data_IF_628409807348
#
_entry.id   IF_628409807348
#
_cell.length_a   1.000
_cell.length_b   1.000
_cell.length_c   1.000
_cell.angle_alpha   90.00
_cell.angle_beta   90.00
_cell.angle_gamma   90.00
#
_symmetry.space_group_name_H-M   'P 1'
#
loop_
_entity.id
_entity.type
_entity.pdbx_description
1 polymer ?
#
# COMPACT_ATOMS: atom_id res chain seq x y z
N UNK A 1 -4.83 -5.70 34.96
CA UNK A 1 -4.38 -5.20 34.39
C UNK A 1 -5.37 -3.63 34.39
N UNK A 2 -6.20 -3.96 33.81
CA UNK A 2 -7.54 -3.00 33.94
C UNK A 2 -8.28 -2.44 34.87
N UNK A 3 -8.23 -3.24 35.70
CA UNK A 3 -9.54 -3.64 37.21
C UNK A 3 -8.11 -2.86 38.00
N UNK A 4 -7.00 -2.45 37.79
CA UNK A 4 -5.97 -1.31 38.64
C UNK A 4 -6.27 -0.08 38.02
N UNK A 5 -6.24 -0.02 36.13
CA UNK A 5 -6.22 0.83 35.71
C UNK A 5 -7.76 2.07 35.99
N UNK A 6 -8.45 0.75 36.33
CA UNK A 6 -9.83 1.90 36.48
C UNK A 6 -10.24 2.47 37.59
N UNK A 7 -9.15 2.62 38.83
CA UNK A 7 -8.92 3.19 39.81
C UNK A 7 -8.54 4.64 39.19
N UNK A 8 -7.72 4.95 38.63
CA UNK A 8 -7.38 5.84 38.16
C UNK A 8 -7.90 6.69 36.61
N UNK A 9 -8.26 6.04 35.91
CA UNK A 9 -8.88 6.05 34.72
C UNK A 9 -10.52 5.74 34.47
N UNK A 10 -11.19 7.05 34.17
CA UNK A 10 -12.43 7.14 34.36
C UNK A 10 -12.52 6.80 32.33
N UNK A 11 -12.44 5.28 31.85
CA UNK A 11 -13.22 4.28 30.71
C UNK A 11 -14.05 5.55 29.76
N UNK A 12 -15.24 6.00 30.98
CA UNK A 12 -16.18 6.43 29.95
C UNK A 12 -16.43 7.30 29.21
N UNK A 13 -15.24 7.76 29.46
CA UNK A 13 -14.69 9.31 28.92
C UNK A 13 -14.18 9.30 27.49
N UNK A 14 -13.67 7.69 27.17
CA UNK A 14 -13.18 7.17 26.01
C UNK A 14 -13.98 6.02 24.79
N UNK A 15 -15.07 6.01 25.46
CA UNK A 15 -16.63 5.66 24.57
C UNK A 15 -17.28 6.27 23.71
N UNK A 16 -17.26 5.51 22.14
CA UNK A 16 -17.60 6.11 20.98
C UNK A 16 -19.24 6.11 21.55
N UNK A 17 -19.39 7.60 20.33
CA UNK A 17 -20.14 8.71 20.99
C UNK A 17 -21.80 7.92 20.75
N UNK A 18 -22.52 8.10 21.71
CA UNK A 18 -23.99 7.57 22.49
C UNK A 18 -23.51 5.92 22.43
N UNK A 19 -22.63 5.10 23.01
CA UNK A 19 -22.28 4.38 23.46
C UNK A 19 -21.29 3.93 24.50
N UNK A 20 -21.66 2.73 24.79
CA UNK A 20 -20.68 2.71 26.80
C UNK A 20 -19.49 1.70 25.70
N UNK A 21 -19.10 1.83 24.74
CA UNK A 21 -17.77 1.13 24.50
C UNK A 21 -16.42 1.43 24.04
N UNK A 22 -15.72 1.42 24.88
CA UNK A 22 -13.85 1.94 24.32
C UNK A 22 -13.59 0.69 23.81
N UNK A 23 -13.66 1.36 22.22
CA UNK A 23 -13.05 0.64 21.08
C UNK A 23 -11.51 -0.55 20.80
N UNK A 24 -10.26 0.06 21.61
CA UNK A 24 -9.49 -0.51 22.05
C UNK A 24 -8.66 0.14 23.09
N UNK A 25 -7.87 -0.70 23.89
CA UNK A 25 -6.81 -0.18 25.12
C UNK A 25 -5.23 -0.65 24.74
N UNK A 26 -4.81 0.40 24.48
CA UNK A 26 -3.48 0.00 24.40
C UNK A 26 -2.33 0.01 25.62
N UNK A 27 -1.69 -1.52 26.09
CA UNK A 27 -1.16 -1.92 27.62
C UNK A 27 0.47 -1.28 27.04
N UNK A 28 1.34 -1.07 26.98
CA UNK A 28 2.67 -1.23 26.77
C UNK A 28 2.86 -1.53 28.45
N UNK A 29 4.19 -2.71 28.08
CA UNK A 29 4.23 -3.37 29.34
C UNK A 29 6.26 -3.05 29.39
N UNK A 30 6.71 -2.92 30.45
CA UNK A 30 7.77 -2.66 30.90
C UNK A 30 9.04 -3.89 29.65
N UNK A 31 10.29 -3.48 29.57
CA UNK A 31 10.92 -4.46 29.07
C UNK A 31 10.74 -4.78 27.31
N UNK A 32 11.91 -5.62 26.99
CA UNK A 32 11.32 -5.97 25.64
C UNK A 32 10.40 -7.20 25.35
N UNK A 33 9.76 -7.73 24.63
CA UNK A 33 8.57 -8.39 23.72
C UNK A 33 9.20 -10.00 23.38
N UNK A 34 8.69 -10.77 23.28
CA UNK A 34 9.51 -12.26 22.76
C UNK A 34 9.55 -11.98 21.36
N UNK A 35 8.74 -11.79 20.77
CA UNK A 35 8.73 -11.37 19.18
C UNK A 35 10.27 -10.86 18.98
N UNK A 36 10.86 -9.45 19.99
CA UNK A 36 12.44 -9.16 19.52
C UNK A 36 13.34 -9.80 20.42
N UNK A 37 13.01 -10.93 21.09
CA UNK A 37 13.59 -11.70 22.06
C UNK A 37 14.94 -12.69 21.10
N UNK A 38 16.17 -13.17 21.15
CA UNK A 38 17.04 -13.91 20.61
C UNK A 38 16.68 -15.28 19.90
N UNK A 39 16.21 -15.69 21.05
CA UNK A 39 15.74 -17.16 21.08
C UNK A 39 14.19 -17.16 20.78
N UNK A 40 13.63 -18.06 19.85
CA UNK A 40 12.31 -18.68 19.20
C UNK A 40 12.71 -19.30 21.03
N UNK A 41 11.44 -19.06 22.13
CA UNK A 41 10.65 -19.97 22.93
C UNK A 41 11.42 -19.44 24.11
N UNK A 42 11.43 -18.23 24.18
CA UNK A 42 11.46 -17.68 25.55
C UNK A 42 10.28 -17.50 26.10
N UNK A 43 9.14 -18.34 26.61
CA UNK A 43 8.38 -18.30 27.26
C UNK A 43 7.90 -17.52 28.60
N UNK A 44 9.50 -16.64 28.90
CA UNK A 44 9.22 -16.18 30.06
C UNK A 44 8.51 -14.25 29.56
N UNK A 45 8.86 -14.15 28.41
CA UNK A 45 8.31 -12.90 27.88
C UNK A 45 7.21 -12.63 27.07
N UNK A 46 6.47 -11.52 26.97
CA UNK A 46 5.46 -11.45 26.85
C UNK A 46 5.41 -11.52 25.15
N UNK A 47 4.21 -12.05 24.67
CA UNK A 47 3.83 -11.61 23.24
C UNK A 47 3.48 -10.41 22.51
N UNK A 48 3.96 -9.63 22.17
CA UNK A 48 3.03 -8.51 21.80
C UNK A 48 2.10 -9.05 20.68
N UNK A 49 0.78 -8.02 21.04
CA UNK A 49 -0.35 -8.80 19.97
C UNK A 49 -1.30 -7.88 19.66
N UNK A 50 -2.11 -7.63 19.26
CA UNK A 50 -3.62 -7.12 19.36
C UNK A 50 -4.23 -8.21 19.35
N UNK A 51 -5.43 -8.34 20.01
CA UNK A 51 -6.62 -8.98 20.07
C UNK A 51 -8.18 -8.29 20.56
N UNK A 52 -9.36 -9.32 19.54
CA UNK A 52 -10.79 -8.56 20.06
C UNK A 52 -10.73 -9.46 21.04
N UNK A 53 -11.76 -9.13 22.18
CA UNK A 53 -11.95 -8.97 23.18
C UNK A 53 -12.91 -8.54 24.26
N UNK A 54 -13.84 -9.16 24.79
CA UNK A 54 -14.20 -8.01 26.26
C UNK A 54 -14.54 -8.30 26.79
N UNK A 55 -14.26 -6.39 27.62
CA UNK A 55 -14.02 -6.31 29.28
C UNK A 55 -14.78 -5.58 29.78
N UNK A 56 -15.53 -5.51 30.55
CA UNK A 56 -15.64 -4.59 31.70
C UNK A 56 -15.43 -3.98 33.03
N UNK A 57 -15.52 -2.64 32.72
CA UNK A 57 -14.91 -2.11 33.61
C UNK A 57 -15.82 -0.66 34.41
N UNK A 58 -15.56 0.33 34.90
CA UNK A 58 -15.73 1.24 35.83
C UNK A 58 -17.46 0.75 36.34
N UNK A 59 -17.19 -0.45 37.09
CA UNK A 59 -18.42 -1.65 37.68
C UNK A 59 -19.70 -1.84 36.82
N UNK A 60 -18.71 -2.42 35.62
CA UNK A 60 -19.74 -3.43 34.76
C UNK A 60 -20.70 -2.18 33.90
N UNK A 61 -20.30 -0.67 33.79
CA UNK A 61 -21.22 0.27 32.40
C UNK A 61 -20.29 0.69 31.62
N UNK A 62 -18.99 0.53 31.16
CA UNK A 62 -18.20 0.08 30.31
C UNK A 62 -17.42 -1.10 29.73
N UNK A 63 -17.66 -1.22 28.47
CA UNK A 63 -16.93 -2.50 27.76
C UNK A 63 -15.69 -1.56 26.58
N UNK A 64 -14.58 -2.61 27.60
CA UNK A 64 -13.42 -2.43 26.38
C UNK A 64 -13.47 -3.68 25.03
N UNK A 65 -13.65 -2.75 23.66
CA UNK A 65 -14.03 -3.98 22.88
C UNK A 65 -12.66 -4.61 22.14
N UNK A 66 -11.33 -4.08 22.99
CA UNK A 66 -10.13 -4.98 21.97
C UNK A 66 -8.91 -3.88 22.50
N UNK A 67 -7.79 -4.84 22.58
CA UNK A 67 -6.83 -4.10 23.17
C UNK A 67 -5.48 -4.66 22.10
N UNK A 68 -4.71 -3.92 22.44
CA UNK A 68 -3.31 -4.13 21.60
C UNK A 68 -2.27 -4.20 23.28
N UNK A 69 -1.64 -5.06 22.87
CA UNK A 69 -0.60 -5.24 24.61
C UNK A 69 0.97 -4.94 22.91
N UNK A 70 1.88 -3.95 23.92
CA UNK A 70 3.26 -4.06 23.06
C UNK A 70 3.95 -3.90 23.92
N UNK A 71 5.41 -4.02 23.84
CA UNK A 71 6.77 -4.21 24.42
C UNK A 71 7.15 -3.02 24.45
N UNK A 72 7.90 -2.02 25.61
CA UNK A 72 8.78 -0.98 25.27
C UNK A 72 9.81 -0.70 25.27
N UNK A 73 10.49 -1.54 24.67
CA UNK A 73 12.05 -2.25 24.53
C UNK A 73 11.85 -3.02 23.74
N UNK A 74 12.83 -2.44 22.11
CA UNK A 74 13.33 -3.56 21.30
C UNK A 74 14.98 -4.10 22.05
N UNK A 75 14.82 -5.18 22.31
CA UNK A 75 16.10 -5.94 22.43
C UNK A 75 17.33 -5.47 21.41
N UNK A 76 18.31 -4.95 21.51
CA UNK A 76 19.90 -4.94 20.19
C UNK A 76 20.48 -5.98 21.34
N UNK A 77 20.44 -7.09 20.04
CA UNK A 77 21.30 -8.03 20.05
C UNK A 77 23.03 -8.00 20.19
N UNK A 78 23.50 -8.19 21.34
CA UNK A 78 25.12 -8.47 21.32
C UNK A 78 25.46 -10.03 20.72
N UNK A 79 26.49 -10.42 20.98
CA UNK A 79 27.22 -11.59 20.64
C UNK A 79 26.62 -12.92 21.03
N UNK A 80 25.59 -12.60 21.89
CA UNK A 80 25.30 -13.58 23.03
C UNK A 80 23.78 -13.76 23.17
N UNK A 81 23.04 -14.50 23.58
CA UNK A 81 21.64 -14.52 24.23
C UNK A 81 21.59 -13.36 25.28
N UNK A 82 22.33 -13.31 26.00
CA UNK A 82 22.60 -12.86 27.42
C UNK A 82 23.11 -11.70 27.35
N UNK A 83 23.94 -11.45 26.39
CA UNK A 83 24.33 -10.13 26.04
C UNK A 83 23.34 -9.01 25.77
N UNK A 84 22.30 -8.56 26.65
CA UNK A 84 21.96 -7.53 26.16
C UNK A 84 22.73 -5.96 26.36
N UNK A 85 23.25 -5.45 25.04
CA UNK A 85 23.56 -4.70 24.80
C UNK A 85 22.88 -3.09 24.31
N UNK A 86 21.89 -2.24 25.56
CA UNK A 86 21.73 -1.23 25.19
C UNK A 86 20.03 -1.81 24.70
N UNK A 87 19.14 -1.63 25.47
CA UNK A 87 18.05 -1.72 25.22
C UNK A 87 17.02 -0.47 24.25
N UNK A 88 17.20 -0.20 23.54
CA UNK A 88 16.56 1.17 22.78
C UNK A 88 14.96 0.83 23.00
N UNK A 89 14.07 2.12 23.24
CA UNK A 89 12.96 2.50 23.03
C UNK A 89 12.60 1.49 21.48
N UNK A 90 11.33 0.88 21.45
CA UNK A 90 10.28 0.42 20.56
C UNK A 90 9.71 1.36 19.67
N UNK A 91 10.39 1.30 18.09
CA UNK A 91 9.55 1.58 17.04
C UNK A 91 8.10 1.56 17.28
N UNK A 92 7.31 2.86 16.34
CA UNK A 92 6.23 2.81 16.16
C UNK A 92 5.56 1.38 15.54
N UNK A 93 6.34 0.89 14.90
CA UNK A 93 6.03 -0.25 13.45
C UNK A 93 4.73 -1.27 13.60
N UNK A 94 5.93 -1.71 15.05
CA UNK A 94 4.67 -2.47 15.56
C UNK A 94 3.11 -2.35 16.37
N UNK A 95 3.25 -0.82 16.92
CA UNK A 95 2.01 -0.63 16.91
C UNK A 95 1.38 0.22 15.87
N UNK A 96 2.23 0.29 14.86
CA UNK A 96 1.09 0.62 13.78
C UNK A 96 0.34 -0.94 12.66
N UNK A 97 1.16 -1.74 13.02
CA UNK A 97 0.39 -3.10 12.62
C UNK A 97 -0.36 -3.87 13.26
N UNK A 98 -0.58 -3.69 14.53
CA UNK A 98 -1.71 -3.90 15.55
C UNK A 98 -2.55 -3.50 15.62
N UNK A 99 -2.45 -2.01 15.27
CA UNK A 99 -3.45 -0.77 15.20
C UNK A 99 -4.47 -1.42 13.64
N UNK A 100 -3.38 -1.97 12.97
CA UNK A 100 -4.24 -2.42 11.42
C UNK A 100 -5.06 -3.29 11.57
N UNK A 101 -4.84 -4.51 12.84
CA UNK A 101 -6.12 -5.30 13.17
C UNK A 101 -7.36 -4.75 13.98
N UNK A 102 -6.87 -4.02 14.64
CA UNK A 102 -7.83 -3.12 15.54
C UNK A 102 -9.02 -2.34 13.86
N UNK A 103 -8.40 -1.66 12.86
CA UNK A 103 -9.38 -1.44 11.98
C UNK A 103 -9.32 -2.28 11.19
N UNK A 104 -9.38 -3.75 11.15
CA UNK A 104 -10.11 -4.76 10.38
C UNK A 104 -9.02 -5.18 9.39
N UNK A 105 -7.47 -4.96 9.13
CA UNK A 105 -6.62 -5.43 8.06
C UNK A 105 -5.94 -7.36 8.70
N UNK A 106 -6.16 -8.35 8.10
CA UNK A 106 -5.57 -9.40 8.58
C UNK A 106 -3.95 -9.20 8.54
N UNK A 107 -3.23 -10.36 8.57
CA UNK A 107 -1.69 -10.42 8.24
C UNK A 107 -1.35 -10.54 6.89
N UNK A 108 -0.38 -9.81 6.15
CA UNK A 108 -0.51 -10.22 4.95
C UNK A 108 0.70 -11.22 4.59
N UNK A 109 1.62 -11.63 5.90
CA UNK A 109 2.35 -12.16 5.65
C UNK A 109 2.06 -13.80 5.55
N UNK A 110 2.65 -15.32 5.74
CA UNK A 110 2.24 -16.64 5.88
C UNK A 110 2.10 -16.94 6.92
N UNK A 111 0.79 -17.14 7.28
CA UNK A 111 0.24 -17.57 9.05
C UNK A 111 0.43 -19.11 9.22
N UNK A 112 0.48 -19.37 8.33
CA UNK A 112 0.54 -20.83 8.02
C UNK A 112 1.75 -21.68 8.69
N UNK A 113 1.91 -22.16 9.72
CA UNK A 113 3.45 -22.93 9.97
C UNK A 113 3.34 -24.26 9.02
N UNK A 114 2.75 -24.96 8.55
CA UNK A 114 2.18 -26.10 7.94
C UNK A 114 2.93 -25.93 6.46
N UNK A 115 2.83 -24.46 5.89
CA UNK A 115 3.12 -24.27 4.74
C UNK A 115 4.63 -23.79 3.63
N UNK A 116 5.75 -23.82 4.51
CA UNK A 116 7.16 -24.15 4.64
C UNK A 116 6.79 -22.14 4.49
N UNK A 117 8.20 -21.38 4.21
CA UNK A 117 8.56 -20.26 3.84
C UNK A 117 8.56 -19.66 2.48
N UNK A 118 8.05 -19.09 2.69
CA UNK A 118 7.64 -18.28 1.01
C UNK A 118 7.49 -16.47 1.43
N UNK A 119 7.62 -15.59 0.28
CA UNK A 119 7.55 -14.38 0.04
C UNK A 119 6.20 -14.32 -0.18
N UNK A 120 5.99 -12.98 0.81
CA UNK A 120 4.27 -12.47 0.64
C UNK A 120 4.91 -11.39 0.10
N UNK A 121 4.28 -9.90 0.85
CA UNK A 121 4.38 -8.31 0.69
C UNK A 121 5.48 -8.03 0.99
N UNK A 122 5.84 -9.02 2.05
CA UNK A 122 7.62 -8.37 2.70
C UNK A 122 7.93 -7.44 3.37
N UNK A 123 8.41 -6.50 2.66
CA UNK A 123 8.93 -5.21 3.48
C UNK A 123 7.91 -3.54 2.55
N UNK A 124 7.67 -4.17 1.82
CA UNK A 124 6.14 -3.14 0.62
C UNK A 124 5.00 -3.22 2.26
N UNK A 125 4.84 -4.07 3.06
CA UNK A 125 3.20 -3.67 4.04
C UNK A 125 3.62 -3.63 5.26
N UNK A 126 3.18 -2.65 5.82
CA UNK A 126 3.21 -2.87 7.19
C UNK A 126 2.39 -4.25 8.02
N UNK A 127 1.17 -4.59 7.58
CA UNK A 127 1.09 -5.94 7.61
C UNK A 127 1.38 -7.10 6.97
N UNK A 128 2.94 -7.02 6.90
CA UNK A 128 4.03 -8.08 7.07
C UNK A 128 4.99 -7.31 7.58
N UNK A 129 6.12 -7.40 6.84
CA UNK A 129 7.74 -7.44 7.79
C UNK A 129 8.02 -5.67 7.17
N UNK A 130 7.17 -4.85 6.68
CA UNK A 130 7.23 -3.63 6.32
C UNK A 130 6.95 -2.88 8.07
N UNK A 131 6.68 -3.77 9.17
CA UNK A 131 6.61 -2.36 10.41
C UNK A 131 8.07 -2.90 11.20
N UNK A 132 9.35 -3.69 10.21
CA UNK A 132 10.11 -3.17 11.08
C UNK A 132 11.46 -2.75 10.38
N UNK A 133 10.63 -2.25 9.46
CA UNK A 133 11.72 -1.14 8.99
C UNK A 133 12.54 -0.10 9.82
N UNK A 134 14.11 -0.14 10.14
CA UNK A 134 14.65 0.92 10.63
C UNK A 134 14.42 0.53 11.90
N UNK A 135 14.50 -0.84 12.33
CA UNK A 135 13.92 -1.00 13.61
C UNK A 135 12.68 -0.83 14.29
N UNK A 136 11.56 -0.22 13.81
CA UNK A 136 10.44 -0.05 13.94
C UNK A 136 9.70 1.47 14.03
N UNK A 137 11.21 2.28 13.63
CA UNK A 137 11.25 3.97 14.06
C UNK A 137 10.69 4.40 12.64
N UNK A 138 10.77 3.70 11.81
CA UNK A 138 10.00 4.30 10.09
C UNK A 138 9.80 3.22 9.47
N UNK A 139 8.69 2.39 10.20
CA UNK A 139 7.57 1.61 9.16
C UNK A 139 7.21 2.17 8.00
N UNK A 140 6.68 1.26 6.80
CA UNK A 140 6.63 1.70 5.43
C UNK A 140 4.88 1.87 6.40
N UNK A 141 4.07 3.08 5.03
CA UNK A 141 3.01 2.80 5.36
C UNK A 141 1.94 2.15 4.93
N UNK A 142 1.08 2.61 5.46
CA UNK A 142 -0.37 1.30 4.75
C UNK A 142 -0.15 1.69 2.89
N UNK A 143 -0.12 0.79 2.29
CA UNK A 143 -0.56 0.16 0.68
C UNK A 143 -1.84 1.15 0.39
N UNK A 144 -2.05 1.43 -0.77
CA UNK A 144 -3.06 1.97 -1.24
C UNK A 144 -4.11 0.83 -1.55
N UNK A 145 -4.01 -0.16 -1.05
CA UNK A 145 -5.72 -1.09 -1.06
C UNK A 145 -5.88 -0.65 0.71
N UNK A 146 -4.53 -0.97 1.54
CA UNK A 146 -5.39 -1.01 2.90
C UNK A 146 -5.79 0.62 3.38
N UNK A 147 -5.39 1.85 2.61
CA UNK A 147 -6.51 3.13 2.70
C UNK A 147 -7.52 2.75 2.29
N UNK A 148 -7.51 2.53 1.08
CA UNK A 148 -8.82 2.31 0.21
C UNK A 148 -9.40 0.98 1.06
N UNK A 149 -9.42 -0.16 1.77
CA UNK A 149 -10.09 -1.09 2.49
C UNK A 149 -10.71 -0.12 3.80
N UNK A 150 -10.02 1.08 4.05
CA UNK A 150 -10.20 1.95 5.23
C UNK A 150 -11.16 2.69 4.90
N UNK A 151 -11.14 3.49 3.58
CA UNK A 151 -11.89 4.22 2.93
C UNK A 151 -11.15 5.26 3.19
N UNK A 152 -10.09 5.75 3.82
CA UNK A 152 -9.08 6.76 3.64
C UNK A 152 -8.35 7.44 2.02
N UNK A 153 -8.60 6.55 1.02
CA UNK A 153 -8.38 6.65 -0.15
C UNK A 153 -9.03 6.37 -1.03
N UNK A 154 -9.82 7.32 -1.75
CA UNK A 154 -10.32 7.01 -3.08
C UNK A 154 -9.58 6.23 -4.70
N UNK A 155 -10.18 5.13 -4.92
CA UNK A 155 -9.47 4.38 -6.01
C UNK A 155 -10.53 4.74 -7.18
N UNK A 156 -9.90 5.08 -7.86
CA UNK A 156 -10.43 5.25 -9.74
C UNK A 156 -10.47 3.94 -10.53
N UNK A 157 -11.24 3.25 -10.87
CA UNK A 157 -11.58 2.27 -11.95
C UNK A 157 -11.35 2.62 -13.08
N UNK A 158 -10.21 1.71 -13.72
CA UNK A 158 -9.80 1.41 -15.02
C UNK A 158 -10.68 0.87 -15.49
N UNK A 159 -11.73 1.10 -16.69
CA UNK A 159 -12.56 0.42 -17.57
C UNK A 159 -11.75 -0.28 -18.73
N UNK A 160 -12.94 -0.64 -19.60
CA UNK A 160 -12.30 -0.99 -21.01
C UNK A 160 -12.18 0.12 -22.23
N UNK A 161 -11.71 1.38 -21.82
CA UNK A 161 -11.75 2.58 -22.55
C UNK A 161 -10.00 2.58 -22.08
N UNK A 162 -9.67 2.68 -23.69
CA UNK A 162 -8.41 3.52 -24.01
C UNK A 162 -8.06 4.56 -22.99
N UNK A 163 -6.89 4.78 -22.35
CA UNK A 163 -6.75 6.26 -21.92
C UNK A 163 -5.27 6.33 -21.60
N UNK A 164 -4.45 7.69 -21.84
CA UNK A 164 -3.33 8.24 -21.12
C UNK A 164 -3.84 8.27 -19.34
N UNK A 165 -3.32 7.64 -18.61
CA UNK A 165 -3.14 7.56 -17.19
C UNK A 165 -2.53 8.34 -16.31
N UNK A 166 -2.63 9.29 -15.15
CA UNK A 166 -1.11 9.71 -14.46
C UNK A 166 -1.60 9.46 -12.94
N UNK A 167 -0.89 8.22 -12.14
CA UNK A 167 -0.82 7.98 -11.17
C UNK A 167 -0.03 9.28 -9.71
N UNK A 168 -0.89 9.83 -9.50
CA UNK A 168 0.14 10.98 -8.22
C UNK A 168 0.68 10.16 -7.33
N UNK A 169 1.59 10.91 -6.41
CA UNK A 169 2.15 10.35 -5.45
C UNK A 169 1.09 9.91 -4.45
N UNK A 170 1.26 8.92 -3.63
CA UNK A 170 0.65 8.43 -2.42
C UNK A 170 0.54 9.22 -1.63
N UNK A 171 1.71 10.02 -0.86
CA UNK A 171 1.56 11.02 -0.14
C UNK A 171 1.02 12.22 0.10
N UNK A 172 0.79 12.60 -1.28
CA UNK A 172 -0.20 13.56 -1.03
C UNK A 172 0.56 15.09 -1.58
N UNK A 173 1.80 14.76 -1.75
CA UNK A 173 3.06 15.88 -2.06
C UNK A 173 2.25 17.16 -3.35
N UNK A 174 1.74 15.80 -4.37
CA UNK A 174 1.59 17.25 -5.59
C UNK A 174 -0.29 16.81 -5.33
N UNK A 175 -0.22 18.23 -5.86
CA UNK A 175 -1.83 19.29 -5.76
C UNK A 175 -2.04 19.51 -6.88
N UNK A 176 -3.57 19.60 -6.94
CA UNK A 176 -4.24 20.07 -8.15
C UNK A 176 -3.68 19.73 -9.70
N UNK A 177 -3.23 18.76 -9.64
CA UNK A 177 -3.21 17.97 -10.85
C UNK A 177 -3.75 17.00 -11.58
N UNK A 178 -4.21 16.77 -12.69
CA UNK A 178 -5.14 15.94 -13.12
C UNK A 178 -4.66 14.18 -12.60
N UNK A 179 -5.23 13.39 -12.44
CA UNK A 179 -5.24 12.22 -11.73
C UNK A 179 -5.54 11.79 -10.72
N UNK A 180 -5.71 10.59 -10.44
CA UNK A 180 -5.63 9.92 -9.34
C UNK A 180 -4.53 9.06 -8.63
N UNK A 181 -4.37 8.89 -7.18
CA UNK A 181 -2.94 8.09 -6.24
C UNK A 181 -3.22 7.09 -6.30
N UNK A 182 -4.45 6.39 -6.63
CA UNK A 182 -4.67 4.96 -6.95
C UNK A 182 -5.62 5.05 -7.92
N UNK A 183 -5.31 3.78 -8.87
CA UNK A 183 -6.15 3.25 -9.88
C UNK A 183 -6.18 1.41 -9.58
N UNK A 184 -7.59 1.32 -10.02
CA UNK A 184 -7.74 -0.45 -9.59
C UNK A 184 -7.82 -1.07 -11.34
N UNK A 185 -8.00 -1.92 -11.44
CA UNK A 185 -8.29 -2.90 -12.77
C UNK A 185 -8.46 -3.89 -12.16
N UNK A 186 -10.18 -4.43 -12.40
CA UNK A 186 -10.78 -5.97 -12.09
C UNK A 186 -10.68 -6.90 -13.29
N UNK A 187 -9.64 -8.06 -12.43
CA UNK A 187 -10.28 -9.33 -13.28
C UNK A 187 -11.98 -9.21 -13.99
N UNK A 188 -12.07 -9.50 -15.05
CA UNK A 188 -13.26 -9.12 -15.95
C UNK A 188 -14.48 -10.31 -15.50
N UNK A 189 -13.89 -11.41 -15.33
CA UNK A 189 -14.85 -12.65 -15.15
C UNK A 189 -14.84 -12.83 -13.74
N UNK A 190 -14.22 -12.16 -12.22
CA UNK A 190 -14.23 -12.23 -11.19
C UNK A 190 -13.86 -10.48 -10.60
N UNK A 191 -14.96 -10.06 -10.62
CA UNK A 191 -14.51 -8.61 -9.85
C UNK A 191 -13.67 -8.25 -8.48
N UNK A 192 -13.54 -9.49 -7.60
CA UNK A 192 -12.97 -9.10 -5.95
C UNK A 192 -11.63 -9.69 -6.56
N UNK A 193 -11.01 -10.06 -7.87
CA UNK A 193 -9.81 -10.20 -8.02
C UNK A 193 -9.10 -9.04 -8.67
N UNK A 194 -8.27 -7.91 -8.46
CA UNK A 194 -7.71 -7.15 -9.28
C UNK A 194 -6.49 -6.73 -9.09
N UNK A 195 -5.80 -5.53 -10.23
CA UNK A 195 -4.55 -4.84 -9.38
C UNK A 195 -5.04 -3.52 -8.99
N UNK A 196 -4.09 -3.16 -8.11
CA UNK A 196 -4.32 -1.62 -7.85
C UNK A 196 -2.94 -1.20 -8.04
N UNK A 197 -2.68 -0.17 -8.86
CA UNK A 197 -1.67 0.90 -9.44
C UNK A 197 -1.48 2.35 -8.26
N UNK A 198 -0.11 2.56 -7.51
CA UNK A 198 -0.25 3.61 -6.89
C UNK A 198 1.57 3.67 -7.35
N UNK A 199 1.73 5.30 -6.54
CA UNK A 199 2.96 5.69 -6.81
C UNK A 199 3.73 5.89 -4.97
N UNK A 200 4.48 5.15 -4.58
CA UNK A 200 5.18 5.04 -3.82
C UNK A 200 6.20 6.57 -3.97
N UNK A 201 6.25 7.66 -3.00
CA UNK A 201 7.30 8.54 -3.55
C UNK A 201 8.17 8.81 -2.18
N UNK A 202 9.58 9.05 -2.39
CA UNK A 202 10.87 8.91 -1.16
C UNK A 202 10.51 10.51 -0.76
N UNK A 203 9.26 11.18 -0.02
CA UNK A 203 9.23 12.46 0.56
C UNK A 203 8.60 12.38 2.00
N UNK A 204 9.16 13.03 2.53
CA UNK A 204 9.20 13.03 4.06
C UNK A 204 9.04 11.63 5.19
N UNK A 205 7.80 11.16 5.52
CA UNK A 205 7.85 9.90 5.78
C UNK A 205 8.83 8.30 5.33
N UNK A 206 8.90 8.28 3.75
CA UNK A 206 9.39 7.58 2.81
C UNK A 206 10.64 8.19 2.22
N UNK A 207 11.28 9.28 2.86
CA UNK A 207 12.64 9.74 2.45
C UNK A 207 13.82 9.39 2.59
N UNK A 208 14.18 7.60 2.61
CA UNK A 208 14.91 6.74 2.32
C UNK A 208 14.69 5.64 2.06
N UNK A 209 13.62 5.19 1.91
CA UNK A 209 13.11 3.84 1.96
C UNK A 209 13.15 2.80 0.71
N UNK A 210 12.22 3.30 -0.38
CA UNK A 210 12.10 2.09 -1.32
C UNK A 210 12.35 2.14 -2.89
N UNK A 211 12.51 3.90 -2.74
CA UNK A 211 12.68 4.14 -4.18
C UNK A 211 11.40 5.07 -4.84
N UNK A 212 11.19 5.09 -5.86
CA UNK A 212 9.77 5.91 -7.07
C UNK A 212 9.63 5.30 -8.06
N UNK A 213 8.43 4.70 -8.57
CA UNK A 213 7.69 3.95 -9.47
C UNK A 213 6.14 4.16 -9.16
N UNK A 214 5.89 2.77 -10.20
CA UNK A 214 4.73 2.45 -9.91
C UNK A 214 4.68 1.07 -9.51
N UNK A 215 3.85 0.89 -8.07
CA UNK A 215 3.72 -0.27 -7.29
C UNK A 215 2.65 -1.05 -7.70
N UNK A 216 2.86 -2.19 -8.02
CA UNK A 216 2.15 -2.69 -8.96
C UNK A 216 1.13 -3.95 -7.42
N UNK A 217 0.05 -3.59 -6.91
CA UNK A 217 -0.47 -4.79 -6.21
C UNK A 217 -1.35 -5.35 -7.00
N UNK A 218 -1.89 -7.14 -6.25
CA UNK A 218 -2.51 -8.09 -7.24
C UNK A 218 -3.30 -8.45 -5.91
N UNK A 219 -4.84 -8.57 -5.83
CA UNK A 219 -5.85 -8.95 -4.83
C UNK A 219 -6.73 -9.95 -5.24
N UNK A 220 -6.21 -10.93 -4.38
CA UNK A 220 -7.50 -11.72 -4.71
C UNK A 220 -8.32 -12.17 -3.52
N UNK A 221 -9.54 -11.13 -3.35
CA UNK A 221 -10.31 -10.94 -1.75
C UNK A 221 -11.25 -11.59 -1.75
N UNK A 222 -10.94 -12.65 -0.40
CA UNK A 222 -11.82 -13.60 -0.73
C UNK A 222 -12.32 -13.01 1.33
N UNK A 223 -13.71 -12.75 1.46
CA UNK A 223 -13.97 -12.40 2.80
C UNK A 223 -13.68 -13.20 4.23
N UNK A 224 -13.62 -14.58 3.54
CA UNK A 224 -13.35 -16.02 4.83
C UNK A 224 -11.90 -15.70 5.22
N UNK A 225 -11.10 -15.64 3.74
CA UNK A 225 -9.82 -15.41 3.74
C UNK A 225 -8.98 -14.70 5.02
N UNK A 226 -9.44 -13.17 4.96
CA UNK A 226 -9.26 -11.86 5.41
C UNK A 226 -10.05 -12.54 7.40
N UNK A 227 -10.99 -12.30 7.09
CA UNK A 227 -11.86 -12.61 8.66
C UNK A 227 -11.16 -13.92 9.50
N UNK A 228 -10.28 -14.70 8.58
CA UNK A 228 -9.96 -16.13 9.27
C UNK A 228 -8.50 -15.57 8.98
N UNK A 229 -7.79 -14.09 8.99
CA UNK A 229 -6.47 -14.31 9.06
C UNK A 229 -5.51 -15.30 8.13
N UNK A 230 -5.96 -15.55 7.13
CA UNK A 230 -5.33 -16.77 6.36
C UNK A 230 -5.43 -16.55 4.54
N UNK A 231 -5.00 -15.18 4.45
CA UNK A 231 -5.05 -14.58 3.47
C UNK A 231 -3.89 -15.26 2.33
N UNK A 232 -2.50 -15.50 2.87
CA UNK A 232 -1.48 -15.71 2.36
C UNK A 232 -0.40 -16.95 2.59
N UNK A 233 -1.79 -17.93 2.84
CA UNK A 233 -1.52 -19.16 3.50
C UNK A 233 -1.08 -20.00 2.32
N UNK A 234 -1.25 -20.09 1.07
CA UNK A 234 -0.44 -21.25 0.15
C UNK A 234 0.24 -20.46 -1.36
N UNK A 235 1.53 -21.05 -0.90
CA UNK A 235 2.64 -20.18 -2.01
C UNK A 235 1.79 -20.00 -3.31
N UNK A 236 1.13 -20.93 -4.18
CA UNK A 236 0.42 -20.96 -5.19
C UNK A 236 -0.23 -20.04 -5.04
N UNK A 237 -0.75 -19.74 -4.67
CA UNK A 237 -2.28 -18.68 -4.50
C UNK A 237 -2.11 -17.53 -3.47
N UNK A 238 -0.78 -16.64 -3.53
CA UNK A 238 -1.07 -15.58 -3.02
C UNK A 238 -2.37 -14.61 -3.33
N UNK A 239 -3.30 -14.49 -2.15
CA UNK A 239 -4.29 -13.65 -2.17
C UNK A 239 -3.94 -12.15 -1.91
N UNK A 240 -2.87 -11.72 -1.62
CA UNK A 240 -2.81 -10.26 -1.38
C UNK A 240 -1.22 -9.99 -1.71
N UNK A 241 -0.86 -9.55 -2.97
CA UNK A 241 1.20 -9.72 -3.52
C UNK A 241 1.17 -8.60 -4.36
N UNK A 242 2.28 -8.03 -5.13
CA UNK A 242 2.82 -7.34 -5.46
C UNK A 242 3.71 -8.24 -6.84
N UNK A 243 3.90 -7.26 -7.80
CA UNK A 243 4.44 -7.67 -9.15
C UNK A 243 5.49 -6.83 -9.59
N UNK A 244 6.63 -7.26 -8.94
CA UNK A 244 8.10 -6.79 -8.94
C UNK A 244 8.21 -6.34 -10.72
N UNK A 245 8.69 -5.15 -10.43
CA UNK A 245 9.71 -4.82 -12.58
C UNK A 245 10.41 -5.76 -12.55
N UNK A 246 11.81 -6.48 -11.59
CA UNK A 246 12.74 -7.24 -11.88
C UNK A 246 12.26 -8.87 -11.46
N UNK A 247 11.09 -8.94 -11.70
CA UNK A 247 10.31 -10.08 -11.38
C UNK A 247 11.16 -11.37 -10.26
N UNK A 248 11.53 -10.60 -9.29
CA UNK A 248 11.81 -11.18 -8.04
C UNK A 248 11.21 -10.45 -7.19
N UNK A 249 10.83 -11.24 -6.23
CA UNK A 249 10.13 -11.02 -4.78
C UNK A 249 11.23 -11.20 -3.57
N UNK A 250 11.56 -10.68 -2.80
CA UNK A 250 12.28 -10.41 -1.92
C UNK A 250 12.03 -10.81 -0.98
N UNK A 251 12.06 -12.06 0.05
CA UNK A 251 12.27 -12.81 0.56
C UNK A 251 11.81 -12.03 2.40
N UNK A 252 11.02 -12.28 3.10
CA UNK A 252 10.92 -11.40 4.37
C UNK A 252 12.05 -12.02 5.07
N UNK A 253 12.63 -12.80 5.16
CA UNK A 253 14.23 -13.66 5.51
C UNK A 253 15.73 -12.49 4.78
N UNK A 254 15.21 -12.29 3.62
CA UNK A 254 16.32 -11.83 3.04
C UNK A 254 17.55 -10.77 3.24
N UNK A 255 16.35 -10.18 3.97
CA UNK A 255 17.57 -9.06 4.45
C UNK A 255 18.29 -9.14 5.82
N UNK A 256 17.85 -10.30 6.35
CA UNK A 256 18.97 -10.58 7.49
C UNK A 256 19.87 -11.12 7.09
N UNK A 257 21.13 -9.61 7.70
CA UNK A 257 22.50 -9.23 7.60
C UNK A 257 22.89 -9.10 6.34
N UNK A 258 21.70 -8.57 5.11
CA UNK A 258 22.19 -7.57 4.15
C UNK A 258 22.61 -5.83 5.23
N UNK A 259 23.14 -5.20 4.36
CA UNK A 259 23.46 -3.85 4.45
C UNK A 259 21.83 -3.00 3.85
N UNK A 260 21.91 -2.19 4.69
CA UNK A 260 20.10 -1.72 4.35
C UNK A 260 20.36 -1.12 3.13
N UNK A 261 21.18 -0.18 2.88
CA UNK A 261 21.75 0.27 1.33
C UNK A 261 21.36 -1.15 0.41
N UNK A 262 22.22 -2.03 0.40
CA UNK A 262 21.61 -2.94 -0.62
C UNK A 262 20.40 -3.55 -0.65
N UNK A 263 19.30 -3.84 0.79
CA UNK A 263 18.03 -4.01 1.02
C UNK A 263 17.18 -2.98 0.30
N UNK A 264 17.61 -1.53 0.18
CA UNK A 264 16.86 -0.76 -0.64
C UNK A 264 17.14 -0.58 -2.15
N UNK A 265 18.30 -1.07 -2.42
CA UNK A 265 18.63 -1.55 -3.82
C UNK A 265 17.71 -2.32 -5.05
N UNK A 266 17.45 -3.87 -3.46
CA UNK A 266 16.95 -4.55 -4.36
C UNK A 266 15.35 -4.15 -4.34
N UNK A 267 14.74 -3.89 -3.34
CA UNK A 267 13.23 -2.81 -3.26
C UNK A 267 12.62 -2.21 -4.16
N UNK A 268 13.99 -1.57 -4.39
CA UNK A 268 13.12 -0.45 -5.78
C UNK A 268 13.63 -0.73 -6.84
N UNK A 269 13.84 -2.40 -7.05
CA UNK A 269 14.02 -2.92 -8.48
C UNK A 269 12.71 -3.69 -8.56
N UNK A 270 11.60 -3.36 -7.53
CA UNK A 270 10.40 -3.91 -7.65
C UNK A 270 9.49 -3.03 -8.82
N UNK A 271 9.40 -1.36 -8.56
CA UNK A 271 8.97 -0.67 -8.78
C UNK A 271 9.09 -0.36 -10.35
N UNK A 272 8.17 0.10 -11.18
CA UNK A 272 8.11 0.29 -12.72
C UNK A 272 8.45 2.05 -12.80
N UNK A 273 8.56 2.57 -14.00
CA UNK A 273 9.83 1.49 -14.54
C UNK A 273 11.21 0.94 -14.27
N UNK A 274 11.23 -0.01 -14.42
CA UNK A 274 12.45 -0.60 -14.21
C UNK A 274 14.02 -0.15 -15.17
N UNK A 275 14.98 0.72 -15.46
CA UNK A 275 15.37 1.10 -16.25
C UNK A 275 17.21 1.27 -15.62
N UNK A 276 18.13 0.59 -16.53
CA UNK A 276 19.22 0.62 -16.56
C UNK A 276 19.74 0.30 -18.16
N UNK A 277 21.35 0.58 -17.92
CA UNK A 277 21.88 0.33 -19.79
C UNK A 277 21.78 -0.71 -20.34
N UNK A 278 21.00 -1.69 -19.76
CA UNK A 278 20.89 -3.20 -20.42
C UNK A 278 19.49 -3.74 -20.30
N UNK A 279 18.75 -3.28 -19.24
CA UNK A 279 16.84 -3.55 -19.13
C UNK A 279 15.98 -2.29 -19.53
N UNK A 280 15.28 -2.58 -19.82
CA UNK A 280 14.02 -1.48 -19.94
C UNK A 280 12.99 -2.33 -20.01
N UNK A 281 12.12 -1.95 -18.45
CA UNK A 281 10.99 -2.74 -18.27
C UNK A 281 9.85 -1.59 -18.06
N UNK A 282 9.03 -1.03 -18.59
CA UNK A 282 8.17 0.04 -18.80
C UNK A 282 7.09 -0.29 -19.38
N UNK A 283 6.69 -1.59 -19.17
CA UNK A 283 5.51 -2.42 -19.82
C UNK A 283 5.06 -3.39 -18.60
N UNK A 284 3.76 -3.53 -18.52
CA UNK A 284 3.54 -4.49 -17.81
C UNK A 284 1.73 -5.41 -18.38
N UNK A 285 2.22 -6.48 -19.24
CA UNK A 285 0.87 -7.39 -19.92
C UNK A 285 1.11 -8.78 -19.43
N UNK A 286 -0.22 -9.28 -20.07
CA UNK A 286 -0.35 -10.71 -19.45
C UNK A 286 0.94 -11.53 -20.40
N UNK A 287 1.78 -11.31 -21.69
CA UNK A 287 2.88 -11.77 -21.84
C UNK A 287 4.26 -11.41 -21.53
N UNK A 288 4.42 -9.80 -21.11
CA UNK A 288 5.78 -9.71 -20.64
C UNK A 288 6.22 -10.32 -19.31
N UNK A 289 7.36 -10.12 -18.46
CA UNK A 289 7.87 -10.82 -17.66
C UNK A 289 8.49 -9.39 -16.96
N UNK A 290 8.28 -8.99 -15.74
CA UNK A 290 7.03 -9.90 -15.23
C UNK A 290 5.81 -9.50 -15.88
N UNK A 291 4.54 -10.13 -15.65
CA UNK A 291 3.57 -10.46 -16.19
C UNK A 291 2.18 -10.51 -15.45
N UNK A 292 0.60 -9.96 -15.45
CA UNK A 292 -0.51 -9.72 -15.19
C UNK A 292 -1.06 -11.33 -15.13
N UNK A 293 -0.71 -12.33 -14.11
CA UNK A 293 -1.46 -13.14 -13.80
C UNK A 293 -2.51 -13.39 -12.40
N UNK A 294 -3.64 -13.94 -12.99
CA UNK A 294 -5.03 -14.16 -12.17
C UNK A 294 -4.66 -15.22 -11.30
N UNK A 295 -5.05 -15.48 -10.41
CA UNK A 295 -5.53 -16.59 -9.67
C UNK A 295 -6.52 -16.89 -10.09
N UNK A 296 -7.81 -16.43 -10.86
CA UNK A 296 -8.86 -17.09 -11.43
C UNK A 296 -9.26 -16.54 -12.39
N UNK A 297 -10.76 -16.95 -13.45
CA UNK A 297 -10.13 -16.95 -14.55
C UNK A 297 -10.59 -18.29 -15.37
N UNK A 298 -10.93 -18.44 -16.90
CA UNK A 298 -10.62 -19.12 -17.89
C UNK A 298 -8.93 -19.39 -18.36
N UNK A 299 -8.96 -17.85 -18.63
CA UNK A 299 -7.92 -18.03 -18.76
C UNK A 299 -6.26 -17.49 -18.11
N UNK A 300 -6.79 -17.36 -16.63
CA UNK A 300 -5.83 -16.53 -16.25
C UNK A 300 -5.07 -15.02 -16.52
N UNK A 301 -5.57 -14.65 -17.53
CA UNK A 301 -5.14 -13.16 -17.74
C UNK A 301 -6.19 -12.59 -17.98
N UNK A 302 -5.36 -10.95 -17.11
CA UNK A 302 -6.19 -9.67 -17.20
C UNK A 302 -6.63 -9.26 -18.56
N UNK A 303 -5.89 -9.20 -19.54
CA UNK A 303 -6.16 -8.77 -20.57
C UNK A 303 -6.72 -7.28 -20.42
N UNK A 304 -5.74 -6.88 -20.06
CA UNK A 304 -5.83 -5.37 -19.94
C UNK A 304 -4.36 -4.57 -19.11
N UNK A 305 -3.68 -4.52 -20.42
CA UNK A 305 -2.61 -4.02 -20.41
C UNK A 305 -1.79 -2.47 -20.16
N UNK A 306 -1.02 -2.30 -19.45
CA UNK A 306 0.02 -0.78 -19.22
C UNK A 306 1.23 -0.68 -20.14
N UNK A 307 1.46 0.09 -20.72
CA UNK A 307 2.59 0.29 -21.74
C UNK A 307 3.06 1.86 -21.08
N UNK A 308 4.25 2.10 -21.58
CA UNK A 308 5.21 3.53 -22.04
C UNK A 308 4.97 4.23 -20.07
N UNK A 309 5.36 3.20 -19.14
CA UNK A 309 5.50 3.29 -18.17
C UNK A 309 6.66 4.42 -18.12
N UNK A 310 6.14 5.86 -17.55
CA UNK A 310 6.82 6.64 -17.42
C UNK A 310 7.26 7.33 -15.60
N UNK A 311 8.21 7.65 -14.98
CA UNK A 311 8.34 7.99 -13.83
C UNK A 311 8.57 9.68 -13.93
N UNK A 312 8.29 10.67 -13.16
CA UNK A 312 8.26 12.24 -13.15
C UNK A 312 8.98 12.73 -12.43
N UNK A 313 9.71 13.74 -11.91
CA UNK A 313 10.24 14.31 -11.09
C UNK A 313 9.49 14.61 -9.81
N UNK A 314 8.51 14.93 -9.96
CA UNK A 314 7.33 14.91 -8.77
C UNK A 314 6.84 13.75 -8.38
N UNK A 315 7.58 12.77 -8.39
CA UNK A 315 7.08 11.47 -7.90
C UNK A 315 6.14 10.73 -8.61
N UNK A 316 5.42 11.76 -9.94
CA UNK A 316 4.20 10.99 -10.40
C UNK A 316 4.89 10.19 -11.49
N UNK A 317 3.18 9.38 -11.68
CA UNK A 317 3.84 7.96 -13.14
C UNK A 317 2.84 8.37 -14.33
N UNK A 318 3.29 7.78 -15.11
CA UNK A 318 1.95 8.14 -15.98
C UNK A 318 2.61 6.51 -16.92
N UNK A 319 1.63 6.24 -17.68
CA UNK A 319 1.08 4.85 -18.51
C UNK A 319 0.21 5.30 -19.69
N UNK A 320 0.31 4.44 -20.98
CA UNK A 320 -0.95 4.19 -21.57
C UNK A 320 -1.65 3.22 -21.33
N UNK A 321 -2.82 2.94 -21.14
CA UNK A 321 -4.15 2.12 -20.69
C UNK A 321 -4.79 1.39 -21.77
N UNK A 322 -4.45 -0.02 -22.02
CA UNK A 322 -4.89 -0.80 -23.74
C UNK A 322 -4.30 -0.65 -24.81
N UNK A 323 -3.81 1.11 -25.08
CA UNK A 323 -2.82 1.64 -26.15
C UNK A 323 -1.83 2.05 -26.36
N UNK A 324 -0.93 1.13 -26.57
CA UNK A 324 0.36 1.63 -26.85
C UNK A 324 0.93 3.12 -27.20
N UNK A 325 -0.12 3.12 -27.85
CA UNK A 325 0.24 4.18 -28.91
C UNK A 325 -0.07 5.85 -28.50
N UNK A 326 -1.16 6.03 -27.35
CA UNK A 326 -1.46 6.98 -26.60
C UNK A 326 -0.47 7.66 -25.83
N UNK A 327 -0.61 9.21 -25.62
CA UNK A 327 0.60 9.87 -24.81
C UNK A 327 0.21 10.91 -24.56
N UNK A 328 0.49 11.50 -23.45
CA UNK A 328 0.03 12.48 -22.79
C UNK A 328 -0.43 13.63 -23.92
N UNK A 329 -0.39 14.02 -25.00
CA UNK A 329 0.03 14.69 -25.89
C UNK A 329 -1.51 14.23 -27.09
N UNK A 330 -1.77 13.05 -26.80
CA UNK A 330 -2.45 12.41 -27.84
C UNK A 330 -4.23 12.16 -27.60
N UNK A 331 -4.25 12.85 -26.29
CA UNK A 331 -5.94 12.79 -25.59
C UNK A 331 -6.57 13.98 -26.71
N UNK A 332 -6.92 13.73 -27.63
CA UNK A 332 -8.14 14.18 -28.85
C UNK A 332 -9.24 14.14 -27.99
N UNK A 333 -9.11 14.95 -26.74
CA UNK A 333 -11.09 15.26 -26.65
C UNK A 333 -12.11 14.96 -27.62
N UNK A 334 -12.62 13.93 -27.90
CA UNK A 334 -13.63 14.05 -28.71
C UNK A 334 -14.88 14.78 -28.38
N UNK A 335 -15.48 15.55 -29.29
CA UNK A 335 -16.61 16.41 -29.41
C UNK A 335 -17.77 16.61 -28.26
N UNK A 336 -17.79 14.95 -27.92
CA UNK A 336 -18.94 14.08 -26.83
C UNK A 336 -18.63 14.52 -25.53
N UNK A 337 -17.11 14.69 -24.87
CA UNK A 337 -16.52 15.20 -23.54
C UNK A 337 -16.24 16.61 -23.34
N UNK A 338 -16.93 17.23 -24.42
CA UNK A 338 -16.83 18.99 -24.19
C UNK A 338 -18.18 19.28 -23.28
N UNK A 339 -19.11 18.63 -23.54
CA UNK A 339 -20.68 19.08 -23.46
C UNK A 339 -21.33 18.99 -22.13
N UNK A 340 -20.67 19.48 -20.58
CA UNK A 340 -21.27 19.85 -19.39
C UNK A 340 -20.36 20.91 -18.66
N UNK A 341 -19.33 21.72 -18.99
CA UNK A 341 -18.77 22.62 -18.38
C UNK A 341 -18.23 23.46 -18.68
N UNK A 342 -18.63 24.93 -18.21
CA UNK A 342 -18.18 25.81 -19.16
C UNK A 342 -16.60 26.45 -19.29
N UNK A 343 -16.33 25.62 -20.06
CA UNK A 343 -14.61 25.54 -20.07
C UNK A 343 -14.26 26.77 -21.47
N UNK A 344 -14.03 27.76 -20.61
CA UNK A 344 -12.53 28.53 -21.62
C UNK A 344 -11.77 28.35 -22.33
N UNK A 345 -12.02 28.62 -23.47
CA UNK A 345 -11.14 27.81 -24.66
C UNK A 345 -10.06 28.66 -25.13
N UNK A 346 -8.66 28.56 -24.94
CA UNK A 346 -7.16 29.40 -25.07
C UNK A 346 -6.47 28.86 -26.44
N UNK A 347 -5.84 29.57 -26.94
CA UNK A 347 -5.01 29.33 -27.63
C UNK A 347 -3.49 29.04 -27.27
N UNK A 348 -2.35 29.05 -27.83
CA UNK A 348 -1.33 29.15 -27.36
C UNK A 348 -0.36 30.62 -26.71
N UNK A 349 -0.86 31.39 -27.52
CA UNK A 349 -0.76 32.57 -27.16
C UNK A 349 -1.30 33.02 -26.07
N UNK A 350 -2.40 32.38 -25.47
CA UNK A 350 -3.18 32.61 -24.36
C UNK A 350 -4.21 33.66 -24.81
N UNK A 351 -5.00 33.59 -26.51
CA UNK A 351 -6.22 34.52 -26.69
C UNK A 351 -7.07 33.21 -26.39
N UNK A 352 -8.11 34.09 -25.80
CA UNK A 352 -9.61 32.98 -26.13
C UNK A 352 -10.52 32.64 -27.11
N UNK A 353 -10.44 31.36 -27.38
CA UNK A 353 -11.20 31.30 -28.41
C UNK A 353 -12.66 30.71 -28.16
N UNK A 354 -13.58 31.07 -29.12
CA UNK A 354 -15.36 30.84 -29.02
C UNK A 354 -15.72 29.58 -28.89
N UNK A 355 -15.22 28.90 -30.01
CA UNK A 355 -15.63 27.50 -30.51
C UNK A 355 -13.79 26.78 -30.78
N UNK A 356 -14.03 25.05 -30.18
CA UNK A 356 -12.74 24.47 -30.26
C UNK A 356 -13.31 24.17 -31.94
N UNK A 357 -14.55 23.89 -32.16
CA UNK A 357 -15.10 23.42 -33.46
C UNK A 357 -14.57 24.00 -34.71
N UNK A 358 -15.24 25.41 -34.29
CA UNK A 358 -14.41 26.54 -35.22
C UNK A 358 -13.35 26.66 -35.25
N UNK A 359 -12.55 26.62 -34.57
CA UNK A 359 -10.51 26.57 -34.47
C UNK A 359 -9.80 26.31 -35.63
N UNK A 360 -8.92 26.94 -36.57
CA UNK A 360 -8.31 25.98 -37.08
C UNK A 360 -7.32 25.00 -36.39
N UNK A 361 -6.73 24.03 -37.14
CA UNK A 361 -5.96 22.76 -36.83
C UNK A 361 -4.74 23.53 -35.41
N UNK A 362 -4.54 22.83 -34.76
CA UNK A 362 -3.60 23.67 -34.06
C UNK A 362 -3.86 22.93 -32.30
N UNK A 363 -2.65 23.35 -31.70
CA UNK A 363 -2.96 23.04 -29.83
C UNK A 363 -3.78 24.34 -29.10
N UNK A 364 -4.74 23.85 -28.09
CA UNK A 364 -5.36 24.65 -27.48
C UNK A 364 -5.65 24.28 -25.96
N UNK A 365 -5.62 25.36 -24.56
CA UNK A 365 -6.04 24.92 -23.34
C UNK A 365 -7.54 25.08 -23.66
N UNK A 366 -8.21 23.96 -22.79
CA UNK A 366 -9.35 23.96 -22.68
C UNK A 366 -9.64 23.41 -21.60
N UNK A 367 -9.88 24.61 -20.59
CA UNK A 367 -10.30 23.77 -19.38
C UNK A 367 -9.21 23.57 -18.39
N UNK A 368 -8.02 24.63 -19.12
CA UNK A 368 -6.80 24.12 -18.36
C UNK A 368 -5.45 23.01 -18.69
N UNK A 369 -6.39 22.60 -19.91
CA UNK A 369 -6.32 21.04 -20.64
C UNK A 369 -5.32 21.42 -21.84
N UNK A 370 -4.30 21.12 -22.10
CA UNK A 370 -4.01 20.84 -23.71
C UNK A 370 -4.70 19.75 -24.57
N UNK A 371 -5.43 20.63 -25.77
CA UNK A 371 -5.92 19.82 -26.31
C UNK A 371 -5.06 20.39 -28.43
N UNK A 372 -4.88 19.22 -28.82
CA UNK A 372 -4.83 19.26 -29.93
C UNK A 372 -5.89 18.84 -31.20
N UNK A 373 -6.01 19.70 -31.78
CA UNK A 373 -7.20 20.38 -32.94
C UNK A 373 -6.91 19.56 -34.59
N UNK A 374 -7.14 18.41 -34.92
CA UNK A 374 -6.43 18.05 -35.90
C UNK A 374 -7.12 18.46 -37.34
#
# INVERSE_FOLDING_TARGET
VLAEAEKQVDFSKYCLEGTSKVPMVALMFAGPGQQSSFEDGNSDYLWAKFQQSSFSVNNKTVTIGSYFMGNELLQQYGSSPNDIKGAELDGVGLFCHEFGHALGLPDFYNTSKSSGSFTTMGYWDIMDYGQYFYDGYRPVEYTAYERSYMGWLPVEELTDVAQFVRVLPLDGSVKNREGARAYVVRNPENKKEYYIFSAPHTNKWHASMMGEGLFVLHVDYERANWNGNSVNTKADRQRMTYVPADNVKEGSGSGLGLKISELFKRISADLFPLQNDTININSLTDDTTPATILNTGSTKKLSRPIYNIERHEDGSVTFSYLDATLTGINQVLTPAQTSKNNTTIYDVLGRRIPSLQQAAPGIYIVGGRKVVKK
#
